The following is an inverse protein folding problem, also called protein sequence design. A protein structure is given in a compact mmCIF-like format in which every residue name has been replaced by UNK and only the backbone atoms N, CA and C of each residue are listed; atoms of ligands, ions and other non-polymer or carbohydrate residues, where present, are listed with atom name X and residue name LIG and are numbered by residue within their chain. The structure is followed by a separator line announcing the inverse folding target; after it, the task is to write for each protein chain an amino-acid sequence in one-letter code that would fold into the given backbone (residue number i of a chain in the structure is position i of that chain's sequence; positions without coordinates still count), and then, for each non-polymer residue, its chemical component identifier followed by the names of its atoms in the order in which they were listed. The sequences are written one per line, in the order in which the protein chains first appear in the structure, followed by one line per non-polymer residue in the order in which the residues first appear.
data_IF_096607369351
#
_entry.id   IF_096607369351
#
_cell.length_a   1.000
_cell.length_b   1.000
_cell.length_c   1.000
_cell.angle_alpha   90.00
_cell.angle_beta   90.00
_cell.angle_gamma   90.00
#
_symmetry.space_group_name_H-M   'P 1'
#
loop_
_entity.id
_entity.type
_entity.pdbx_description
1 polymer ?
#
# COMPACT_ATOMS: atom_id res chain seq x y z
N UNK A 1 21.92 24.03 -3.32
CA UNK A 1 22.34 23.89 -2.03
C UNK A 1 21.42 23.23 -1.15
N UNK A 2 21.94 22.23 -0.57
CA UNK A 2 21.37 21.09 0.68
C UNK A 2 20.10 22.47 1.04
N UNK A 3 19.23 21.57 1.23
CA UNK A 3 17.99 22.57 2.16
C UNK A 3 18.39 22.54 3.96
N UNK A 4 18.40 23.15 4.11
CA UNK A 4 18.53 22.50 5.85
C UNK A 4 17.86 21.93 6.46
N UNK A 5 18.18 20.86 7.60
CA UNK A 5 16.65 19.99 8.57
C UNK A 5 16.51 21.33 9.01
N UNK A 6 14.50 20.72 8.93
CA UNK A 6 14.06 22.25 9.82
C UNK A 6 13.89 21.48 11.25
N UNK A 7 13.75 22.58 11.97
CA UNK A 7 13.70 22.31 13.66
C UNK A 7 12.77 21.35 13.98
N UNK A 8 11.38 21.59 13.19
CA UNK A 8 10.50 20.90 13.37
C UNK A 8 9.65 20.28 11.74
N UNK A 9 9.12 18.80 12.08
CA UNK A 9 8.43 18.68 10.62
C UNK A 9 7.15 19.53 10.29
N UNK A 10 7.34 19.31 9.11
CA UNK A 10 6.36 20.53 8.03
C UNK A 10 5.79 18.91 7.56
N UNK A 11 4.44 19.00 7.83
CA UNK A 11 3.37 17.95 6.80
C UNK A 11 2.99 18.12 5.78
N UNK A 12 2.59 19.80 5.69
CA UNK A 12 2.27 20.05 4.58
C UNK A 12 2.43 20.02 3.18
N UNK A 13 1.66 19.32 2.34
CA UNK A 13 2.28 19.15 0.94
C UNK A 13 2.93 17.84 0.82
N UNK A 14 3.56 16.95 1.49
CA UNK A 14 4.13 15.83 2.02
C UNK A 14 3.84 14.77 1.41
N UNK A 15 2.49 14.43 1.22
CA UNK A 15 1.27 13.63 1.30
C UNK A 15 1.21 13.64 -0.42
N UNK A 16 0.73 14.77 -0.74
CA UNK A 16 0.93 15.08 -2.63
C UNK A 16 1.78 14.92 -3.06
N UNK A 17 3.23 15.62 -2.66
CA UNK A 17 4.51 15.11 -3.10
C UNK A 17 4.63 14.01 -3.65
N UNK A 18 4.58 13.11 -1.94
CA UNK A 18 5.20 11.57 -1.93
C UNK A 18 4.01 10.67 -2.94
N UNK A 19 2.33 11.25 -2.26
CA UNK A 19 1.10 10.35 -3.41
C UNK A 19 2.29 10.31 -5.30
N UNK A 20 1.66 11.71 -5.83
CA UNK A 20 2.04 11.60 -7.37
C UNK A 20 3.73 11.33 -7.31
N UNK A 21 4.55 11.14 -5.97
CA UNK A 21 5.98 10.12 -7.08
C UNK A 21 5.76 8.60 -7.38
N UNK A 22 5.11 8.18 -6.25
CA UNK A 22 5.15 6.79 -6.10
C UNK A 22 4.03 6.17 -6.87
N UNK A 23 3.07 7.32 -7.38
CA UNK A 23 1.71 6.31 -9.03
C UNK A 23 2.70 7.12 -9.87
N UNK A 24 3.81 7.78 -10.08
CA UNK A 24 4.49 8.18 -11.25
C UNK A 24 5.48 6.96 -11.37
N UNK A 25 6.00 6.37 -9.99
CA UNK A 25 6.93 5.48 -10.37
C UNK A 25 6.15 4.30 -10.20
N UNK A 26 5.19 3.75 -10.16
CA UNK A 26 4.42 2.83 -9.94
C UNK A 26 4.76 1.98 -9.11
N UNK A 27 5.22 2.39 -7.64
CA UNK A 27 5.78 1.69 -6.39
C UNK A 27 4.81 1.02 -5.40
N UNK A 28 3.77 0.84 -5.76
CA UNK A 28 2.29 -0.22 -5.69
C UNK A 28 2.30 -0.74 -6.23
N UNK A 29 2.19 -1.12 -7.99
CA UNK A 29 1.93 -1.66 -8.55
C UNK A 29 2.62 -3.53 -8.74
N UNK A 30 1.12 -4.30 -8.93
CA UNK A 30 1.78 -5.41 -8.92
C UNK A 30 2.48 -6.16 -10.50
N UNK A 31 3.76 -6.27 -10.37
CA UNK A 31 4.04 -6.99 -11.67
C UNK A 31 3.74 -8.85 -11.98
N UNK A 32 2.91 -8.78 -12.39
CA UNK A 32 2.45 -10.48 -12.42
C UNK A 32 3.61 -11.33 -13.29
N UNK A 33 4.39 -10.99 -14.25
CA UNK A 33 5.40 -11.15 -14.91
C UNK A 33 6.38 -11.37 -14.42
N UNK A 34 6.58 -10.57 -13.78
CA UNK A 34 7.95 -10.29 -12.83
C UNK A 34 8.08 -11.42 -11.52
N UNK A 35 6.61 -11.68 -10.79
CA UNK A 35 6.31 -11.93 -9.99
C UNK A 35 6.98 -13.83 -10.64
N UNK A 36 5.75 -14.15 -11.57
CA UNK A 36 5.85 -15.42 -12.02
C UNK A 36 7.36 -15.73 -12.78
N UNK A 37 8.20 -14.70 -13.45
CA UNK A 37 9.48 -15.47 -13.29
C UNK A 37 10.37 -15.54 -12.16
N UNK A 38 10.21 -15.37 -10.88
CA UNK A 38 10.93 -15.70 -10.22
C UNK A 38 11.29 -17.22 -10.05
N UNK A 39 12.52 -17.52 -9.60
CA UNK A 39 12.71 -18.79 -9.69
C UNK A 39 11.77 -19.90 -8.53
N UNK A 40 11.06 -19.44 -7.44
CA UNK A 40 10.75 -19.86 -6.52
C UNK A 40 9.23 -18.57 -6.56
N UNK A 41 7.97 -18.93 -7.54
CA UNK A 41 7.20 -17.31 -7.24
C UNK A 41 6.04 -18.00 -5.81
N UNK A 42 5.56 -19.00 -5.73
CA UNK A 42 5.30 -18.77 -4.17
C UNK A 42 5.53 -18.15 -3.57
N UNK A 43 6.86 -18.71 -2.69
CA UNK A 43 7.67 -17.91 -1.76
C UNK A 43 7.41 -16.47 -1.94
N UNK A 44 7.86 -16.00 -3.35
CA UNK A 44 8.27 -14.90 -3.45
C UNK A 44 7.16 -13.83 -3.05
N UNK A 45 5.54 -14.27 -3.81
CA UNK A 45 4.45 -13.27 -3.87
C UNK A 45 4.26 -13.07 -2.62
N UNK A 46 3.77 -12.32 -1.95
CA UNK A 46 3.40 -12.08 -0.71
C UNK A 46 1.96 -11.45 -0.95
N UNK A 47 0.28 -12.34 -0.74
CA UNK A 47 -0.80 -11.85 -1.12
C UNK A 47 -1.71 -11.44 0.55
N UNK A 48 -2.00 -10.19 0.33
CA UNK A 48 -3.08 -9.63 1.37
C UNK A 48 -3.94 -9.69 0.75
N UNK A 49 -4.91 -10.46 1.69
CA UNK A 49 -6.81 -10.34 1.48
C UNK A 49 -7.20 -9.31 2.76
N UNK A 50 -7.67 -8.67 2.56
CA UNK A 50 -8.22 -7.60 3.17
C UNK A 50 -9.56 -7.65 3.08
N UNK A 51 -10.49 -8.02 4.16
CA UNK A 51 -11.90 -7.69 4.43
C UNK A 51 -12.61 -6.62 3.58
N UNK A 52 -13.23 -6.67 2.38
CA UNK A 52 -13.39 -5.59 1.81
C UNK A 52 -14.41 -4.33 2.40
N UNK A 53 -14.47 -2.93 3.10
CA UNK A 53 -15.45 -2.38 3.17
C UNK A 53 -16.42 -2.30 2.74
N UNK A 54 -18.12 -2.24 2.91
CA UNK A 54 -18.90 -1.98 2.30
C UNK A 54 -19.09 -0.96 1.28
N UNK A 55 -19.57 -0.76 -0.15
CA UNK A 55 -19.99 -0.33 -0.86
C UNK A 55 -20.62 1.05 -1.07
N UNK A 56 -21.27 1.43 0.67
CA UNK A 56 -22.07 1.76 1.24
C UNK A 56 -21.51 2.99 2.90
N UNK A 57 -21.74 4.42 2.72
CA UNK A 57 -21.34 4.69 4.11
C UNK A 57 -20.19 6.02 3.57
N UNK A 58 -19.09 5.97 4.71
CA UNK A 58 -17.96 6.66 4.90
C UNK A 58 -16.98 6.12 5.61
N UNK A 59 -15.94 5.77 4.90
CA UNK A 59 -15.04 5.26 5.76
C UNK A 59 -14.49 6.15 7.13
N UNK A 60 -14.51 5.32 8.52
CA UNK A 60 -14.56 5.70 10.07
C UNK A 60 -13.12 5.24 10.41
N UNK A 61 -12.42 5.82 11.64
CA UNK A 61 -11.11 5.37 12.50
C UNK A 61 -11.12 3.85 12.14
N UNK A 62 -11.88 2.96 12.44
CA UNK A 62 -12.29 1.45 12.23
C UNK A 62 -11.19 1.27 10.87
N UNK A 63 -11.58 1.38 10.07
CA UNK A 63 -10.76 1.28 8.84
C UNK A 63 -9.47 1.55 8.91
N UNK A 64 -9.37 2.78 9.20
CA UNK A 64 -8.16 3.30 9.45
C UNK A 64 -7.19 2.66 9.88
N UNK A 65 -7.57 2.25 11.21
CA UNK A 65 -6.91 1.03 12.38
C UNK A 65 -6.56 -0.13 11.77
N UNK A 66 -7.75 -0.61 10.64
CA UNK A 66 -7.38 -2.25 10.47
C UNK A 66 -6.52 -2.15 8.92
N UNK A 67 -6.57 -1.06 8.30
CA UNK A 67 -5.84 -1.32 6.74
C UNK A 67 -4.12 -0.52 7.07
N UNK A 68 -4.07 -0.14 8.21
CA UNK A 68 -2.88 0.27 8.85
C UNK A 68 -2.11 -0.77 9.18
N UNK A 69 -2.50 -1.93 10.06
CA UNK A 69 -1.97 -3.07 10.36
C UNK A 69 -1.26 -3.88 9.07
N UNK A 70 -2.19 -3.91 7.85
CA UNK A 70 -1.64 -4.51 6.57
C UNK A 70 -0.95 -3.86 5.93
N UNK A 71 -1.16 -2.37 6.04
CA UNK A 71 -0.17 -1.89 5.28
C UNK A 71 1.19 -1.90 6.06
N UNK A 72 1.28 -2.12 7.12
CA UNK A 72 2.71 -1.92 7.56
C UNK A 72 3.19 -3.17 7.19
N UNK A 73 2.56 -4.41 7.34
CA UNK A 73 2.74 -5.53 6.78
C UNK A 73 3.66 -5.62 5.35
N UNK A 74 2.89 -4.79 4.84
CA UNK A 74 2.82 -4.92 3.20
C UNK A 74 4.57 -4.30 2.99
N UNK A 75 4.23 -3.11 3.80
CA UNK A 75 6.00 -2.53 3.34
C UNK A 75 7.22 -3.27 3.86
N UNK A 76 6.98 -3.86 4.84
CA UNK A 76 8.02 -4.14 5.95
C UNK A 76 8.42 -5.35 4.48
N UNK A 77 7.22 -6.09 4.00
CA UNK A 77 7.42 -7.25 2.97
C UNK A 77 8.28 -6.97 2.07
N UNK A 78 7.65 -5.87 1.66
CA UNK A 78 8.54 -5.28 0.22
C UNK A 78 9.79 -4.73 0.36
N UNK A 79 9.90 -4.55 1.86
CA UNK A 79 11.80 -3.97 1.82
C UNK A 79 12.47 -5.12 1.98
N UNK A 80 12.02 -6.57 2.21
CA UNK A 80 12.27 -7.77 2.39
C UNK A 80 12.07 -8.36 0.77
N UNK A 81 12.19 -7.78 -0.19
CA UNK A 81 12.44 -8.34 -1.71
C UNK A 81 11.12 -9.61 -2.33
N UNK A 82 10.00 -9.07 -1.26
CA UNK A 82 8.90 -9.91 -1.72
C UNK A 82 8.09 -9.03 -2.83
N UNK A 83 7.39 -9.74 -3.85
CA UNK A 83 6.37 -9.40 -4.66
C UNK A 83 5.09 -8.97 -4.14
N UNK A 84 4.85 -8.21 -4.14
CA UNK A 84 3.27 -7.59 -3.28
C UNK A 84 2.32 -7.99 -4.07
N UNK A 85 1.09 -8.71 -3.58
CA UNK A 85 0.01 -8.41 -4.65
C UNK A 85 -1.18 -7.96 -3.54
N UNK A 86 -1.36 -6.69 -3.00
CA UNK A 86 -2.61 -6.31 -2.30
C UNK A 86 -3.13 -5.56 -3.07
N UNK A 87 -4.38 -5.96 -3.45
CA UNK A 87 -5.60 -5.48 -4.26
C UNK A 87 -6.32 -4.77 -3.16
N UNK A 88 -7.22 -3.76 -3.59
CA UNK A 88 -8.35 -3.13 -2.82
C UNK A 88 -9.73 -3.88 -3.14
N UNK A 89 -10.56 -3.96 -2.56
CA UNK A 89 -11.91 -4.45 -2.97
C UNK A 89 -12.98 -3.63 -2.49
N UNK A 90 -14.53 -4.08 -2.60
CA UNK A 90 -15.35 -3.13 -1.81
C UNK A 90 -16.41 -4.57 -2.04
N UNK A 91 -17.25 -4.58 -1.03
CA UNK A 91 -18.28 -5.34 -0.81
C UNK A 91 -19.76 -4.44 -1.37
N UNK A 92 -20.29 -4.83 -2.37
CA UNK A 92 -21.41 -3.94 -2.83
C UNK A 92 -22.92 -5.16 -2.72
N UNK A 93 -22.77 -5.85 -1.91
CA UNK A 93 -23.50 -7.07 -1.09
C UNK A 93 -24.71 -5.99 0.16
N UNK A 94 -25.72 -5.73 0.45
CA UNK A 94 -26.51 -5.73 1.07
C UNK A 94 -27.86 -6.28 1.82
N UNK A 95 -28.70 -5.83 2.87
CA UNK A 95 -29.48 -6.25 2.94
C UNK A 95 -30.81 -6.33 2.18
#
# INVERSE_FOLDING_TARGET
MADAIPDKPVLEGLESKWGDRWESDGTYRFDRAAALAHPNPRDNIYSIDSPPPTASGSLHIGHVFSYTHMDLAARYQRMRGKSLFYPMGWDDNGL
#
